data_IF_773324478286
#
_entry.id   IF_773324478286
#
_cell.length_a   1.000
_cell.length_b   1.000
_cell.length_c   1.000
_cell.angle_alpha   90.00
_cell.angle_beta   90.00
_cell.angle_gamma   90.00
#
_symmetry.space_group_name_H-M   'P 1'
#
loop_
_entity.id
_entity.type
_entity.pdbx_description
1 polymer ?
#
# COMPACT_ATOMS: atom_id res chain seq x y z
N UNK A 1 -1.23 54.53 -40.98
CA UNK A 1 -1.12 53.83 -39.81
C UNK A 1 -0.02 53.40 -39.28
N UNK A 2 1.23 53.88 -39.02
CA UNK A 2 1.69 54.61 -38.22
C UNK A 2 1.65 53.42 -36.86
N UNK A 3 3.25 52.72 -36.96
CA UNK A 3 4.38 52.20 -35.55
C UNK A 3 3.88 51.67 -34.23
N UNK A 4 3.83 50.21 -33.93
CA UNK A 4 3.80 49.68 -33.09
C UNK A 4 5.37 48.93 -33.13
N UNK A 5 6.39 49.87 -32.99
CA UNK A 5 7.61 48.74 -32.31
C UNK A 5 7.95 49.66 -31.50
N UNK A 6 7.87 49.02 -30.33
CA UNK A 6 8.35 49.41 -29.21
C UNK A 6 8.13 48.03 -27.92
N UNK A 7 9.46 47.53 -27.97
CA UNK A 7 10.74 47.40 -27.11
C UNK A 7 10.76 46.54 -25.85
N UNK A 8 11.20 45.79 -25.15
CA UNK A 8 11.94 45.48 -24.22
C UNK A 8 11.47 44.31 -24.01
N UNK A 9 12.71 43.35 -24.34
CA UNK A 9 13.77 42.84 -23.34
C UNK A 9 13.51 42.56 -22.24
N UNK A 10 13.31 41.15 -22.07
CA UNK A 10 13.31 40.23 -20.36
C UNK A 10 14.12 38.84 -21.11
N UNK A 11 15.01 38.97 -21.49
CA UNK A 11 16.45 38.77 -20.98
C UNK A 11 16.37 38.05 -19.52
N UNK A 12 16.17 36.52 -20.07
CA UNK A 12 17.12 36.02 -18.77
C UNK A 12 16.03 35.88 -17.22
N UNK A 13 15.51 34.44 -17.14
CA UNK A 13 15.67 33.67 -15.98
C UNK A 13 15.45 32.03 -16.61
N UNK A 14 16.13 31.88 -16.99
CA UNK A 14 16.48 30.28 -16.77
C UNK A 14 16.94 29.71 -15.42
N UNK A 15 15.93 29.91 -14.59
CA UNK A 15 16.23 29.17 -13.70
C UNK A 15 16.83 27.94 -13.35
N UNK A 16 18.20 27.66 -13.00
CA UNK A 16 18.91 26.51 -13.03
C UNK A 16 17.61 25.70 -12.12
N UNK A 17 17.46 24.67 -12.96
CA UNK A 17 16.61 23.44 -11.62
C UNK A 17 17.70 22.78 -10.70
N UNK A 18 17.67 23.52 -10.13
CA UNK A 18 19.12 22.43 -9.02
C UNK A 18 18.26 21.53 -8.25
N UNK A 19 18.80 20.35 -9.43
CA UNK A 19 18.27 19.07 -9.02
C UNK A 19 19.01 18.94 -7.52
N UNK A 20 18.27 19.10 -6.66
CA UNK A 20 18.68 18.75 -4.75
C UNK A 20 18.87 17.55 -5.52
N UNK A 21 20.25 16.60 -5.53
CA UNK A 21 20.52 15.13 -5.70
C UNK A 21 19.97 14.48 -4.46
N UNK A 22 19.02 13.58 -4.95
CA UNK A 22 18.60 12.48 -3.53
C UNK A 22 19.65 12.13 -2.66
N UNK A 23 20.81 12.07 -3.00
CA UNK A 23 22.18 11.59 -2.44
C UNK A 23 22.46 13.13 -1.49
N UNK A 24 21.88 14.22 -1.66
CA UNK A 24 21.88 15.42 -0.43
C UNK A 24 21.03 15.48 0.90
N UNK A 25 19.59 14.80 0.08
CA UNK A 25 18.72 14.58 1.07
C UNK A 25 18.96 13.40 2.09
N UNK A 26 19.41 12.61 1.79
CA UNK A 26 20.19 11.08 2.10
C UNK A 26 21.11 11.65 3.09
N UNK A 27 22.07 12.59 2.74
CA UNK A 27 23.20 12.88 3.41
C UNK A 27 22.70 13.87 4.72
N UNK A 28 21.89 14.49 4.46
CA UNK A 28 20.61 15.34 5.75
C UNK A 28 20.17 14.80 6.85
N UNK A 29 19.20 13.46 6.03
CA UNK A 29 18.24 12.86 7.21
C UNK A 29 18.98 11.73 8.04
N UNK A 30 20.60 11.83 7.51
CA UNK A 30 21.97 10.99 8.31
C UNK A 30 22.31 11.74 9.54
N UNK A 31 22.71 13.24 9.35
CA UNK A 31 23.12 14.29 9.76
C UNK A 31 21.76 14.31 10.97
N UNK A 32 20.80 14.54 10.70
CA UNK A 32 19.51 14.60 11.42
C UNK A 32 19.17 13.65 12.56
N UNK A 33 19.39 12.52 12.06
CA UNK A 33 19.27 11.16 13.23
C UNK A 33 20.77 11.16 14.09
N UNK A 34 21.59 11.57 14.11
CA UNK A 34 22.89 11.64 14.65
C UNK A 34 23.10 13.15 15.61
N UNK A 35 22.58 13.67 15.29
CA UNK A 35 21.90 15.05 16.05
C UNK A 35 21.17 15.22 16.96
N UNK A 36 20.29 13.90 17.36
CA UNK A 36 19.55 14.00 18.55
C UNK A 36 20.02 12.89 19.47
N UNK A 37 20.83 13.63 20.56
CA UNK A 37 20.38 13.07 21.74
C UNK A 37 19.45 11.95 22.05
N UNK A 38 19.87 10.88 22.59
CA UNK A 38 18.90 9.79 22.77
C UNK A 38 18.12 10.13 24.09
N UNK A 39 16.68 10.04 23.78
CA UNK A 39 16.10 10.51 24.71
C UNK A 39 16.42 9.70 26.15
N UNK A 40 16.41 10.42 27.31
CA UNK A 40 16.30 9.89 28.57
C UNK A 40 15.48 7.84 28.79
N UNK A 41 16.26 6.80 29.00
CA UNK A 41 15.71 6.04 28.95
C UNK A 41 15.17 5.55 30.67
N UNK A 42 13.99 6.03 30.96
CA UNK A 42 13.78 5.82 32.40
C UNK A 42 13.63 4.28 33.10
N UNK A 43 13.90 3.82 33.64
CA UNK A 43 14.09 2.29 33.80
C UNK A 43 13.19 2.07 35.23
N UNK A 44 13.01 1.12 35.28
CA UNK A 44 12.26 0.29 36.60
C UNK A 44 13.07 1.34 38.38
N UNK A 45 14.38 1.21 37.86
CA UNK A 45 15.84 1.76 39.18
C UNK A 45 15.44 3.31 39.59
N UNK A 46 14.68 4.16 38.08
CA UNK A 46 14.85 5.55 38.05
C UNK A 46 13.44 5.82 38.96
N UNK A 47 12.33 4.68 38.54
CA UNK A 47 11.21 4.85 39.29
C UNK A 47 11.57 4.83 40.75
N UNK A 48 12.28 4.05 41.37
CA UNK A 48 12.80 3.96 42.73
C UNK A 48 12.69 4.59 43.40
N UNK A 49 13.72 5.75 42.97
CA UNK A 49 14.57 6.91 43.31
C UNK A 49 13.34 8.31 43.53
N UNK A 50 12.54 8.18 42.43
CA UNK A 50 11.89 9.41 42.52
C UNK A 50 11.06 8.96 44.16
N UNK A 51 10.82 10.34 44.70
CA UNK A 51 10.06 10.66 45.75
C UNK A 51 8.90 11.18 45.47
N UNK A 52 8.30 10.18 44.70
CA UNK A 52 6.88 10.38 44.48
C UNK A 52 6.16 9.79 45.41
N UNK A 53 5.02 10.58 46.33
CA UNK A 53 4.08 10.19 47.03
C UNK A 53 3.73 8.46 46.23
N UNK A 54 3.80 7.85 46.49
CA UNK A 54 2.77 6.62 46.19
C UNK A 54 1.73 6.06 47.06
N UNK A 55 0.88 6.56 46.82
CA UNK A 55 -0.78 6.50 47.83
C UNK A 55 -1.17 5.18 47.79
N UNK A 56 -0.93 4.24 48.11
CA UNK A 56 -1.23 2.96 48.22
C UNK A 56 -3.03 3.22 49.03
N UNK A 57 -3.61 2.97 47.92
CA UNK A 57 -4.95 3.04 48.58
C UNK A 57 -5.25 1.47 48.67
N UNK A 58 -6.47 1.19 50.03
CA UNK A 58 -6.24 0.14 50.40
C UNK A 58 -7.20 -1.17 50.02
N UNK A 59 -7.00 -2.37 50.22
CA UNK A 59 -7.61 -3.42 48.95
C UNK A 59 -9.06 -3.29 49.67
N UNK A 60 -10.16 -3.08 48.79
CA UNK A 60 -11.46 -3.83 48.89
C UNK A 60 -11.73 -5.11 49.34
N UNK A 61 -12.12 -4.98 50.75
CA UNK A 61 -12.90 -6.94 51.52
C UNK A 61 -13.08 -7.83 49.88
N UNK A 62 -13.16 -9.13 49.84
CA UNK A 62 -13.82 -9.62 49.40
C UNK A 62 -15.24 -10.16 49.96
N UNK A 63 -16.30 -9.61 48.77
CA UNK A 63 -17.53 -10.17 49.33
C UNK A 63 -17.48 -11.64 49.09
N UNK A 64 -18.84 -12.25 49.54
CA UNK A 64 -18.66 -13.49 50.18
C UNK A 64 -19.25 -14.32 48.76
N UNK A 65 -19.33 -15.59 48.98
CA UNK A 65 -19.71 -16.83 48.21
C UNK A 65 -20.62 -16.33 46.98
N UNK A 66 -20.54 -16.49 46.16
CA UNK A 66 -21.58 -16.96 44.63
C UNK A 66 -20.84 -18.21 44.12
N UNK A 67 -21.83 -18.81 44.24
CA UNK A 67 -21.96 -20.21 43.33
C UNK A 67 -21.22 -20.42 41.98
N UNK A 68 -20.81 -21.02 41.51
CA UNK A 68 -19.62 -21.06 40.08
C UNK A 68 -20.98 -21.36 39.36
N UNK A 69 -21.68 -20.65 38.50
CA UNK A 69 -22.59 -20.35 37.21
C UNK A 69 -21.20 -21.03 36.09
N UNK A 70 -21.51 -22.05 35.88
CA UNK A 70 -20.69 -23.10 34.70
C UNK A 70 -20.87 -21.87 33.17
N UNK A 71 -19.77 -20.96 33.19
CA UNK A 71 -19.69 -19.87 32.33
C UNK A 71 -18.94 -20.79 30.83
N UNK A 72 -20.04 -20.79 29.67
CA UNK A 72 -19.33 -21.25 28.58
C UNK A 72 -17.92 -20.56 28.42
N UNK A 73 -17.14 -21.43 28.42
CA UNK A 73 -15.76 -20.57 28.44
C UNK A 73 -15.48 -19.95 26.51
N UNK A 74 -15.48 -19.16 27.57
CA UNK A 74 -15.12 -17.81 25.90
C UNK A 74 -14.16 -18.19 25.77
N UNK A 75 -13.94 -18.14 24.15
CA UNK A 75 -12.78 -17.94 23.32
C UNK A 75 -11.77 -17.34 24.00
N UNK A 76 -10.34 -17.48 24.28
CA UNK A 76 -9.35 -16.59 24.48
C UNK A 76 -9.51 -15.50 22.96
N UNK A 77 -9.93 -14.14 23.89
CA UNK A 77 -9.63 -13.26 22.93
C UNK A 77 -7.98 -13.25 22.22
N UNK A 78 -8.53 -13.13 20.88
CA UNK A 78 -7.37 -13.20 20.22
C UNK A 78 -5.80 -12.04 20.50
N UNK A 79 -5.02 -12.91 20.50
CA UNK A 79 -3.87 -12.04 21.12
C UNK A 79 -3.40 -10.92 19.96
N UNK A 80 -2.56 -10.33 20.80
CA UNK A 80 -1.65 -8.72 19.51
C UNK A 80 -0.99 -9.60 18.28
N UNK A 81 -0.94 -10.35 19.12
CA UNK A 81 0.21 -11.36 17.52
C UNK A 81 -0.36 -12.15 16.88
N UNK A 82 -1.39 -12.91 16.78
CA UNK A 82 -2.58 -13.19 15.98
C UNK A 82 -3.27 -12.32 15.45
N UNK A 83 -3.66 -10.74 15.96
CA UNK A 83 -4.12 -10.30 15.04
C UNK A 83 -3.47 -9.22 13.96
N UNK A 84 -1.88 -9.41 14.35
CA UNK A 84 -0.73 -8.96 13.74
C UNK A 84 -0.53 -10.15 12.21
N UNK A 85 -0.64 -10.99 12.58
CA UNK A 85 -0.44 -12.28 11.53
C UNK A 85 -1.32 -12.16 10.66
N UNK A 86 -2.62 -11.83 11.10
CA UNK A 86 -3.85 -11.84 10.47
C UNK A 86 -3.80 -11.10 9.49
N UNK A 87 -3.66 -10.15 9.75
CA UNK A 87 -3.87 -8.46 8.81
C UNK A 87 -2.68 -8.91 7.92
N UNK A 88 -0.86 -9.16 8.26
CA UNK A 88 0.10 -9.52 7.79
C UNK A 88 -0.36 -10.35 6.28
N UNK A 89 -1.05 -11.20 6.68
CA UNK A 89 -1.80 -12.73 5.32
C UNK A 89 -2.56 -12.19 4.76
N UNK A 90 -3.77 -11.18 5.08
CA UNK A 90 -4.50 -10.00 4.55
C UNK A 90 -3.71 -9.17 3.21
N UNK A 91 -2.46 -8.52 3.67
CA UNK A 91 -2.00 -7.41 3.43
C UNK A 91 -1.41 -8.23 1.58
N UNK A 92 -0.59 -9.31 2.54
CA UNK A 92 0.15 -10.15 1.23
C UNK A 92 -0.88 -10.41 -0.16
N UNK A 93 -1.60 -11.09 0.57
CA UNK A 93 -2.95 -11.37 -0.44
C UNK A 93 -3.73 -10.42 -1.43
N UNK A 94 -3.52 -9.55 -1.01
CA UNK A 94 -4.02 -8.55 -1.68
C UNK A 94 -3.26 -7.86 -2.25
N UNK A 95 -2.04 -7.75 -2.00
CA UNK A 95 -0.72 -7.23 -2.89
C UNK A 95 -0.74 -8.43 -4.10
N UNK A 96 -0.90 -9.57 -3.60
CA UNK A 96 -0.53 -10.43 -5.14
C UNK A 96 -1.59 -10.23 -6.03
N UNK A 97 -2.74 -10.13 -5.41
CA UNK A 97 -4.12 -9.88 -6.23
C UNK A 97 -4.05 -8.80 -6.94
N UNK A 98 -3.60 -7.49 -6.59
CA UNK A 98 -2.79 -6.55 -7.47
C UNK A 98 -1.87 -6.30 -7.94
N UNK A 99 -0.87 -7.37 -8.66
CA UNK A 99 0.08 -7.95 -9.32
C UNK A 99 -0.64 -8.92 -10.45
N UNK A 100 -1.56 -9.79 -10.26
CA UNK A 100 -1.75 -10.05 -10.47
C UNK A 100 -3.14 -9.68 -12.03
N UNK A 101 -3.30 -8.65 -11.35
CA UNK A 101 -4.24 -7.39 -12.01
C UNK A 101 -3.28 -6.87 -12.93
N UNK A 102 -2.61 -6.21 -12.21
CA UNK A 102 -1.91 -5.71 -13.31
C UNK A 102 -1.05 -6.37 -14.75
N UNK A 103 -0.80 -7.86 -14.11
CA UNK A 103 -0.72 -8.85 -15.33
C UNK A 103 -1.21 -8.67 -16.33
N UNK A 104 -2.97 -8.97 -15.51
CA UNK A 104 -3.85 -9.31 -16.76
C UNK A 104 -4.11 -7.74 -17.41
N UNK A 105 -4.31 -6.95 -17.00
CA UNK A 105 -4.07 -5.38 -17.73
C UNK A 105 -3.04 -5.38 -18.73
N UNK A 106 -1.93 -5.68 -18.57
CA UNK A 106 -0.47 -5.32 -19.43
C UNK A 106 -1.11 -6.38 -20.48
N UNK A 107 -1.68 -7.78 -20.40
CA UNK A 107 -1.86 -8.68 -21.73
C UNK A 107 -3.39 -8.23 -22.03
N UNK A 108 -3.72 -7.34 -21.31
CA UNK A 108 -5.00 -6.96 -22.22
C UNK A 108 -4.48 -5.76 -22.59
N UNK A 109 -3.80 -4.94 -22.71
CA UNK A 109 -3.11 -3.70 -23.97
C UNK A 109 -2.38 -4.67 -24.94
N UNK A 110 -2.19 -5.69 -24.56
CA UNK A 110 -1.53 -6.07 -25.74
C UNK A 110 -2.63 -6.82 -27.02
N UNK A 111 -3.52 -7.41 -26.21
CA UNK A 111 -4.70 -7.91 -26.87
C UNK A 111 -5.31 -6.88 -27.85
N UNK A 112 -5.69 -5.87 -26.63
CA UNK A 112 -6.40 -4.43 -27.47
C UNK A 112 -5.74 -3.84 -28.92
N UNK A 113 -3.92 -3.78 -28.40
CA UNK A 113 -3.25 -3.28 -29.82
C UNK A 113 -3.45 -4.65 -30.87
N UNK A 114 -3.16 -5.75 -30.50
CA UNK A 114 -3.34 -6.28 -31.73
C UNK A 114 -4.95 -6.65 -32.42
N UNK A 115 -6.47 -6.12 -31.38
CA UNK A 115 -7.64 -6.47 -32.08
C UNK A 115 -7.33 -5.21 -32.71
N UNK A 116 -7.21 -3.88 -32.42
CA UNK A 116 -6.83 -2.92 -32.84
C UNK A 116 -6.17 -2.79 -34.65
N UNK A 117 -4.97 -3.60 -34.08
CA UNK A 117 -4.35 -3.44 -35.38
C UNK A 117 -5.25 -4.54 -36.66
N UNK A 118 -5.87 -5.41 -36.19
CA UNK A 118 -6.34 -6.19 -37.27
C UNK A 118 -7.75 -5.20 -37.60
N UNK A 119 -8.08 -4.58 -36.61
CA UNK A 119 -9.67 -3.92 -37.64
C UNK A 119 -9.37 -3.23 -38.37
N UNK A 120 -8.05 -2.25 -38.51
CA UNK A 120 -7.32 -0.90 -39.30
C UNK A 120 -6.75 -1.88 -40.44
N UNK A 121 -6.50 -3.04 -40.09
CA UNK A 121 -5.36 -3.63 -41.67
C UNK A 121 -6.77 -4.45 -42.00
N UNK A 122 -7.82 -4.33 -41.89
CA UNK A 122 -8.65 -5.44 -42.46
C UNK A 122 -9.39 -4.35 -43.96
N UNK A 123 -9.20 -5.22 -44.70
CA UNK A 123 -9.37 -4.96 -46.39
C UNK A 123 -11.05 -4.28 -46.77
N UNK A 124 -12.05 -5.61 -46.00
CA UNK A 124 -13.06 -5.83 -46.25
C UNK A 124 -13.88 -5.50 -45.30
N UNK A 125 -14.90 -3.97 -45.70
CA UNK A 125 -15.60 -3.64 -44.46
C UNK A 125 -16.87 -4.50 -44.11
N UNK A 126 -17.22 -5.04 -44.55
CA UNK A 126 -17.98 -6.00 -43.74
C UNK A 126 -17.57 -7.19 -43.33
N UNK A 127 -16.62 -7.89 -43.15
CA UNK A 127 -15.74 -8.29 -42.25
C UNK A 127 -15.07 -7.53 -40.71
N UNK A 128 -14.66 -6.61 -41.45
CA UNK A 128 -14.16 -5.42 -39.99
C UNK A 128 -14.90 -5.24 -39.49
N UNK A 129 -16.78 -5.20 -39.80
CA UNK A 129 -17.45 -4.65 -38.62
C UNK A 129 -18.18 -5.46 -38.38
N UNK A 130 -18.65 -6.79 -38.79
CA UNK A 130 -19.45 -7.85 -38.01
C UNK A 130 -18.61 -9.09 -37.49
N UNK A 131 -16.53 -8.73 -37.48
CA UNK A 131 -16.54 -10.07 -36.49
C UNK A 131 -15.17 -8.80 -35.82
N UNK A 132 -14.42 -8.11 -36.49
CA UNK A 132 -13.30 -7.76 -35.77
C UNK A 132 -13.39 -6.56 -34.72
N UNK A 133 -14.95 -5.43 -34.86
CA UNK A 133 -14.97 -4.58 -34.87
C UNK A 133 -15.66 -4.64 -33.28
N UNK A 134 -16.54 -5.80 -32.73
CA UNK A 134 -16.93 -6.34 -31.63
C UNK A 134 -15.81 -7.09 -30.98
N UNK A 135 -14.78 -7.45 -31.81
CA UNK A 135 -13.91 -8.13 -30.70
C UNK A 135 -12.58 -6.97 -30.38
N UNK A 136 -12.71 -5.46 -31.10
CA UNK A 136 -11.54 -4.60 -30.80
C UNK A 136 -12.66 -3.79 -29.36
N UNK A 137 -14.11 -4.09 -29.19
CA UNK A 137 -15.27 -3.30 -28.34
C UNK A 137 -14.83 -4.16 -27.20
N UNK A 138 -14.91 -5.76 -27.48
CA UNK A 138 -14.69 -6.21 -26.13
C UNK A 138 -13.27 -6.88 -25.24
N UNK A 139 -11.80 -5.98 -26.62
CA UNK A 139 -10.90 -6.05 -25.71
C UNK A 139 -10.85 -4.40 -24.86
N UNK A 140 -11.21 -3.32 -25.40
CA UNK A 140 -11.38 -2.58 -24.87
C UNK A 140 -12.23 -2.50 -23.70
N UNK A 141 -13.31 -2.83 -23.47
CA UNK A 141 -14.03 -3.29 -22.76
C UNK A 141 -13.66 -3.58 -21.27
N UNK A 142 -12.83 -5.08 -21.72
CA UNK A 142 -12.20 -5.70 -20.76
C UNK A 142 -10.49 -5.07 -20.37
N UNK A 143 -10.31 -4.20 -20.58
CA UNK A 143 -9.56 -3.21 -20.13
C UNK A 143 -10.07 -2.64 -19.21
N UNK A 144 -10.96 -1.62 -19.65
CA UNK A 144 -11.43 -0.77 -18.28
C UNK A 144 -12.21 -1.16 -17.14
N UNK A 145 -12.23 -2.96 -17.36
CA UNK A 145 -12.87 -3.49 -16.17
C UNK A 145 -11.93 -4.03 -15.14
N UNK A 146 -10.36 -4.00 -16.04
CA UNK A 146 -9.56 -4.84 -15.35
C UNK A 146 -8.73 -3.56 -14.76
N UNK A 147 -9.09 -1.89 -15.17
CA UNK A 147 -8.43 -1.09 -14.79
C UNK A 147 -9.47 -0.33 -13.54
N UNK A 148 -10.71 -0.57 -14.01
CA UNK A 148 -11.69 -0.23 -13.11
C UNK A 148 -11.38 -1.11 -11.57
N UNK A 149 -11.33 -2.68 -11.78
CA UNK A 149 -11.08 -3.50 -10.67
C UNK A 149 -9.13 -3.51 -9.43
N UNK A 150 -8.79 -3.02 -10.76
CA UNK A 150 -7.28 -2.16 -10.16
C UNK A 150 -7.73 -1.47 -8.85
N UNK A 151 -8.16 -0.01 -9.72
CA UNK A 151 -8.60 0.72 -8.60
C UNK A 151 -9.23 0.55 -7.47
N UNK A 152 -10.14 -0.44 -7.49
CA UNK A 152 -10.85 -0.85 -6.34
C UNK A 152 -9.87 -1.07 -5.17
N UNK A 153 -9.03 -2.79 -5.99
CA UNK A 153 -8.44 -3.33 -4.89
C UNK A 153 -7.47 -2.44 -4.27
N UNK A 154 -6.89 -1.61 -4.69
CA UNK A 154 -5.98 -0.67 -4.12
C UNK A 154 -6.49 0.42 -3.44
N UNK A 155 -7.98 0.71 -3.68
CA UNK A 155 -8.63 1.46 -2.84
C UNK A 155 -8.95 0.26 -0.92
N UNK A 156 -9.02 -0.82 -1.55
CA UNK A 156 -9.17 -1.94 -0.16
C UNK A 156 -8.24 -2.12 0.47
N UNK A 157 -6.86 -2.13 -0.53
CA UNK A 157 -5.83 -2.30 0.29
C UNK A 157 -5.38 -0.96 1.46
N UNK A 158 -5.62 -0.19 0.78
CA UNK A 158 -5.56 1.32 1.65
C UNK A 158 -6.20 0.86 2.44
N UNK A 159 -7.85 0.51 2.69
CA UNK A 159 -8.46 0.37 3.53
C UNK A 159 -8.22 -0.30 4.72
N UNK A 160 -7.52 -1.82 3.97
CA UNK A 160 -7.34 -2.05 5.33
C UNK A 160 -5.98 -2.47 5.85
N UNK A 161 -5.35 -1.25 5.62
CA UNK A 161 -3.95 -0.73 6.31
C UNK A 161 -4.18 0.11 7.28
N UNK A 162 -5.41 1.01 7.09
CA UNK A 162 -5.76 1.88 8.32
C UNK A 162 -7.03 1.01 8.73
N UNK A 163 -7.93 0.06 9.06
CA UNK A 163 -7.94 -1.08 9.85
C UNK A 163 -6.50 -1.64 10.55
N UNK A 164 -5.63 -2.12 9.95
CA UNK A 164 -4.67 -2.40 10.78
C UNK A 164 -4.15 -1.60 11.90
N UNK A 165 -4.19 -0.18 11.00
CA UNK A 165 -3.36 0.68 11.95
C UNK A 165 -4.43 0.91 13.03
N UNK A 166 -6.17 0.71 13.03
CA UNK A 166 -7.25 0.70 14.03
C UNK A 166 -7.13 -0.08 15.13
N UNK A 167 -5.91 -1.19 14.58
CA UNK A 167 -5.71 -2.64 15.21
C UNK A 167 -4.65 -2.70 15.95
N UNK A 168 -3.55 -1.35 15.69
CA UNK A 168 -2.92 -1.10 16.42
C UNK A 168 -1.39 -2.21 16.37
N UNK A 169 -1.74 -2.68 14.78
CA UNK A 169 -0.55 -3.28 14.01
C UNK A 169 0.69 -2.42 13.45
N UNK A 170 1.78 -3.17 13.69
CA UNK A 170 3.23 -2.58 13.50
C UNK A 170 2.98 -1.88 12.69
N UNK A 171 3.18 -0.36 11.87
CA UNK A 171 3.79 -0.31 10.80
C UNK A 171 5.02 -1.04 9.99
N UNK A 172 6.03 -1.57 10.35
CA UNK A 172 7.05 -2.50 10.18
C UNK A 172 6.53 -4.19 9.42
N UNK A 173 5.15 -4.49 10.30
CA UNK A 173 4.69 -5.58 9.87
C UNK A 173 3.91 -5.39 8.58
N UNK A 174 2.85 -4.52 8.42
CA UNK A 174 2.71 -4.35 7.22
C UNK A 174 3.57 -3.53 5.80
N UNK A 175 4.65 -2.92 6.55
CA UNK A 175 5.96 -2.87 5.39
C UNK A 175 6.34 -3.91 4.57
N UNK A 176 6.71 -4.92 5.61
CA UNK A 176 7.13 -6.42 5.40
C UNK A 176 6.33 -7.17 4.24
N UNK A 177 4.79 -7.47 4.71
CA UNK A 177 4.20 -8.05 3.93
C UNK A 177 3.81 -7.20 2.92
N UNK A 178 4.09 -5.87 2.89
CA UNK A 178 4.04 -5.30 0.92
C UNK A 178 5.04 -5.55 0.42
N UNK A 179 6.26 -5.81 1.06
CA UNK A 179 7.42 -6.08 0.75
C UNK A 179 7.61 -7.77 0.14
N UNK A 180 6.77 -8.80 0.49
CA UNK A 180 6.51 -9.87 0.26
C UNK A 180 5.41 -10.54 -0.33
N UNK A 181 3.97 -9.87 -0.29
CA UNK A 181 3.05 -9.93 -1.13
C UNK A 181 3.48 -9.10 -2.84
N UNK A 182 4.94 -8.40 -2.35
CA UNK A 182 5.02 -7.41 -4.18
C UNK A 182 6.40 -8.32 -4.21
N UNK A 183 6.77 -9.54 -3.67
CA UNK A 183 8.11 -10.43 -4.15
C UNK A 183 7.45 -11.32 -5.09
N UNK A 184 8.09 -11.45 -6.30
CA UNK A 184 7.86 -12.02 -7.15
C UNK A 184 7.90 -13.68 -7.14
N UNK A 185 6.82 -13.93 -7.03
CA UNK A 185 6.91 -15.69 -6.73
C UNK A 185 7.83 -16.51 -7.88
N UNK A 186 8.79 -17.63 -6.88
CA UNK A 186 10.08 -17.95 -7.65
C UNK A 186 9.43 -18.66 -8.95
N UNK A 187 9.81 -18.54 -10.39
CA UNK A 187 9.36 -19.31 -11.06
C UNK A 187 9.70 -20.52 -10.97
N UNK A 188 8.25 -21.07 -11.25
CA UNK A 188 7.46 -22.62 -10.94
C UNK A 188 8.71 -23.39 -11.91
N UNK A 189 9.39 -24.43 -11.21
CA UNK A 189 10.27 -25.21 -11.84
C UNK A 189 10.01 -25.92 -13.40
N UNK A 190 10.63 -26.07 -14.66
CA UNK A 190 9.86 -26.41 -15.61
C UNK A 190 9.49 -28.01 -15.08
N UNK A 191 7.96 -28.50 -15.03
CA UNK A 191 7.15 -29.92 -14.94
C UNK A 191 7.82 -30.48 -15.99
N UNK A 192 9.41 -31.09 -16.00
CA UNK A 192 9.55 -32.40 -17.28
C UNK A 192 8.56 -32.99 -17.45
N UNK A 193 7.98 -33.16 -17.74
CA UNK A 193 6.85 -34.24 -18.70
C UNK A 193 7.63 -35.69 -19.00
#
# INVERSE_FOLDING_TARGET
MKKLAFWIVVLALAAPLSAQSIVDLAKQTRKDRESKKPAKVYTNQDLRSSKGNVSTSGVPQPPADQTPAEGEAAEPAPTQDQVNEEYQGRIVTKCRELQDLRRQRDVAQLNLTDARNAYMNESSGHYANSVLKPQWDKARQRLDDLEAGYKKAEAELGELKDEARRKLVPAGVIRKAEEEGMAQPPPNPPTRK
#
